data_IF_932146756426
#
_entry.id   IF_932146756426
#
_cell.length_a   1.000
_cell.length_b   1.000
_cell.length_c   1.000
_cell.angle_alpha   90.00
_cell.angle_beta   90.00
_cell.angle_gamma   90.00
#
_symmetry.space_group_name_H-M   'P 1'
#
loop_
_entity.id
_entity.type
_entity.pdbx_description
1 polymer ?
#
# COMPACT_ATOMS: atom_id res chain seq x y z
N UNK A 1 53.01 28.01 77.39
CA UNK A 1 53.19 28.79 78.89
C UNK A 1 52.19 30.23 78.35
N UNK A 2 50.87 30.36 78.17
CA UNK A 2 50.21 31.36 78.59
C UNK A 2 48.85 31.13 78.82
N UNK A 3 48.31 31.43 79.76
CA UNK A 3 47.07 30.57 80.63
C UNK A 3 45.83 31.87 80.81
N UNK A 4 45.23 31.78 81.46
CA UNK A 4 43.52 32.01 80.93
C UNK A 4 42.81 32.67 81.41
N UNK A 5 41.24 32.27 81.45
CA UNK A 5 40.10 33.12 82.32
C UNK A 5 38.74 32.45 81.91
N UNK A 6 38.11 31.06 82.55
CA UNK A 6 37.47 32.02 83.84
C UNK A 6 36.30 32.61 83.17
N UNK A 7 35.15 32.50 82.59
CA UNK A 7 34.02 31.49 84.57
C UNK A 7 32.71 31.25 83.91
N UNK A 8 32.40 30.55 84.71
CA UNK A 8 31.14 30.21 85.58
C UNK A 8 29.60 30.51 84.66
N UNK A 9 28.45 29.68 84.44
CA UNK A 9 27.19 29.04 84.59
C UNK A 9 26.36 30.43 85.15
N UNK A 10 25.03 29.92 83.91
CA UNK A 10 23.91 29.37 85.16
C UNK A 10 22.66 29.02 83.84
N UNK A 11 22.02 28.11 84.40
CA UNK A 11 20.68 26.96 83.88
C UNK A 11 19.28 28.41 83.43
N UNK A 12 19.13 27.56 82.47
CA UNK A 12 17.68 27.65 82.21
C UNK A 12 16.97 26.30 81.02
N UNK A 13 15.88 25.89 81.49
CA UNK A 13 15.42 24.82 81.10
C UNK A 13 14.55 25.36 80.22
N UNK A 14 14.19 25.23 79.02
CA UNK A 14 12.46 25.09 78.32
C UNK A 14 13.19 24.43 76.53
N UNK A 15 12.16 23.34 76.52
CA UNK A 15 10.72 23.39 76.74
C UNK A 15 9.90 23.68 75.56
N UNK A 16 10.39 22.17 74.57
CA UNK A 16 9.69 22.67 73.14
C UNK A 16 9.55 22.12 72.10
N UNK A 17 8.91 21.15 71.72
CA UNK A 17 8.30 20.62 70.64
C UNK A 17 9.35 20.00 69.50
N UNK A 18 9.41 19.10 69.21
CA UNK A 18 9.70 18.51 67.59
C UNK A 18 8.49 18.44 67.26
N UNK A 19 8.63 19.68 65.82
CA UNK A 19 7.58 19.90 65.14
C UNK A 19 7.91 18.67 63.47
N UNK A 20 7.75 17.81 64.10
CA UNK A 20 7.64 16.76 62.81
C UNK A 20 6.94 17.04 61.79
N UNK A 21 7.12 17.86 60.76
CA UNK A 21 6.76 18.29 59.28
C UNK A 21 6.91 17.06 58.47
N UNK A 22 5.17 16.52 58.64
CA UNK A 22 4.60 15.56 57.84
C UNK A 22 4.65 16.21 56.54
N UNK A 23 5.07 15.91 55.70
CA UNK A 23 4.84 16.46 54.45
C UNK A 23 4.10 15.09 53.74
N UNK A 24 2.61 15.88 53.73
CA UNK A 24 1.52 15.24 52.69
C UNK A 24 2.21 15.02 51.56
N UNK A 25 2.96 14.21 50.90
CA UNK A 25 2.62 14.48 49.21
C UNK A 25 1.64 14.00 48.98
N UNK A 26 0.37 14.68 48.60
CA UNK A 26 -0.44 14.52 47.84
C UNK A 26 -0.32 14.10 46.56
N UNK A 27 -0.57 12.44 46.28
CA UNK A 27 -0.17 11.82 45.00
C UNK A 27 -1.25 12.74 44.09
N UNK A 28 -1.12 13.77 43.40
CA UNK A 28 -2.22 13.62 42.33
C UNK A 28 -2.11 12.58 41.41
N UNK A 29 -2.81 12.07 41.17
CA UNK A 29 -3.11 10.85 39.81
C UNK A 29 -3.69 11.88 39.23
N UNK A 30 -2.23 12.77 38.42
CA UNK A 30 -3.15 13.11 37.00
C UNK A 30 -3.46 11.77 36.12
N UNK A 31 -4.94 11.89 36.21
CA UNK A 31 -5.47 11.08 35.39
C UNK A 31 -5.61 12.28 34.00
N UNK A 32 -4.24 11.47 33.51
CA UNK A 32 -4.22 11.69 31.70
C UNK A 32 -5.54 10.90 31.39
N UNK A 33 -6.66 11.83 31.29
CA UNK A 33 -7.84 11.44 30.24
C UNK A 33 -6.70 10.42 28.92
N UNK A 34 -6.74 9.37 28.87
CA UNK A 34 -6.36 8.66 27.80
C UNK A 34 -7.79 9.08 26.62
N UNK A 35 -7.28 10.15 26.13
CA UNK A 35 -7.95 10.40 24.83
C UNK A 35 -7.33 9.43 24.06
N UNK A 36 -7.77 8.28 23.12
CA UNK A 36 -6.74 7.45 22.72
C UNK A 36 -6.29 7.97 21.40
N UNK A 37 -5.12 8.69 21.52
CA UNK A 37 -4.17 8.67 20.89
C UNK A 37 -4.01 7.31 20.35
N UNK A 38 -4.63 7.45 18.80
CA UNK A 38 -4.70 6.10 17.58
C UNK A 38 -3.29 5.63 17.95
N UNK A 39 -3.03 4.62 18.14
CA UNK A 39 -2.25 3.92 18.93
C UNK A 39 -1.24 3.40 17.96
N UNK A 40 -0.25 3.90 16.66
CA UNK A 40 0.50 4.23 16.11
C UNK A 40 1.08 2.11 16.19
N UNK A 41 0.35 1.32 14.95
CA UNK A 41 0.32 -0.37 15.27
C UNK A 41 1.51 -0.60 14.69
N UNK A 42 2.95 -0.07 14.31
CA UNK A 42 3.71 0.37 13.28
C UNK A 42 4.75 -0.88 13.85
N UNK A 43 4.90 0.41 15.43
CA UNK A 43 5.88 -0.46 16.72
C UNK A 43 5.87 -1.64 17.19
N UNK A 44 4.43 -2.11 17.70
CA UNK A 44 3.97 -3.28 17.84
C UNK A 44 4.30 -4.33 16.92
N UNK A 45 3.49 -4.02 15.50
CA UNK A 45 3.59 -4.81 14.21
C UNK A 45 5.14 -5.54 14.16
N UNK A 46 5.71 -4.29 14.21
CA UNK A 46 7.21 -4.67 14.53
C UNK A 46 8.00 -5.34 15.93
N UNK A 47 7.14 -5.87 16.50
CA UNK A 47 7.91 -7.03 17.40
C UNK A 47 7.15 -8.77 17.09
N UNK A 48 6.88 -8.59 15.90
CA UNK A 48 6.35 -10.15 15.61
C UNK A 48 7.36 -10.23 14.80
N UNK A 49 7.93 -11.99 14.99
CA UNK A 49 9.03 -12.39 14.01
C UNK A 49 8.28 -12.14 12.68
N UNK A 50 9.17 -11.82 11.82
CA UNK A 50 9.34 -12.08 10.59
C UNK A 50 9.48 -13.16 9.87
N UNK A 51 9.57 -13.91 8.56
CA UNK A 51 10.01 -14.30 7.97
C UNK A 51 10.87 -14.31 6.65
N UNK A 52 12.54 -14.82 6.25
CA UNK A 52 13.38 -14.46 5.83
C UNK A 52 12.68 -14.60 3.82
N UNK A 53 13.47 -13.97 3.59
CA UNK A 53 13.30 -13.92 2.01
C UNK A 53 12.69 -14.91 0.95
N UNK A 54 14.04 -15.94 1.78
CA UNK A 54 13.94 -17.86 1.03
C UNK A 54 12.32 -17.95 1.26
N UNK A 55 11.95 -17.61 2.18
CA UNK A 55 10.45 -18.28 2.22
C UNK A 55 9.48 -17.27 1.72
N UNK A 56 8.98 -16.28 1.45
CA UNK A 56 8.06 -15.67 1.35
C UNK A 56 8.02 -14.71 -0.24
N UNK A 57 9.41 -14.96 -0.62
CA UNK A 57 9.81 -14.09 -2.34
C UNK A 57 9.95 -14.95 -3.48
N UNK A 58 9.78 -14.33 -4.21
CA UNK A 58 10.06 -15.20 -6.23
C UNK A 58 11.04 -14.66 -6.85
N UNK A 59 11.45 -15.12 -7.92
CA UNK A 59 12.17 -14.61 -8.88
C UNK A 59 11.28 -14.00 -9.87
N UNK A 60 11.40 -13.01 -10.73
CA UNK A 60 10.92 -12.48 -12.22
C UNK A 60 9.64 -12.69 -11.46
N UNK A 61 8.73 -12.71 -12.69
CA UNK A 61 6.85 -12.89 -13.01
C UNK A 61 6.68 -14.23 -11.94
N UNK A 62 7.48 -14.77 -11.55
CA UNK A 62 6.92 -16.08 -10.87
C UNK A 62 6.99 -17.17 -11.71
N UNK A 63 6.44 -18.42 -11.38
CA UNK A 63 6.33 -19.97 -12.47
C UNK A 63 5.14 -19.60 -13.12
N UNK A 64 5.02 -19.78 -14.68
CA UNK A 64 4.03 -19.67 -15.63
C UNK A 64 2.97 -20.53 -15.53
N UNK A 65 3.00 -21.62 -14.38
CA UNK A 65 2.37 -22.68 -14.35
C UNK A 65 1.23 -22.50 -13.35
N UNK A 66 1.90 -21.73 -12.16
CA UNK A 66 0.98 -21.42 -11.37
C UNK A 66 0.46 -19.65 -11.15
N UNK A 67 -0.46 -18.85 -11.71
CA UNK A 67 -0.53 -17.39 -11.62
C UNK A 67 -1.48 -16.79 -11.30
N UNK A 68 -2.21 -15.87 -10.67
CA UNK A 68 -3.27 -15.55 -10.37
C UNK A 68 -3.66 -13.68 -9.57
N UNK A 69 -4.83 -13.67 -9.16
CA UNK A 69 -5.05 -12.18 -9.39
C UNK A 69 -5.98 -12.04 -8.43
N UNK A 70 -5.84 -10.96 -7.50
CA UNK A 70 -7.04 -10.87 -6.28
C UNK A 70 -8.18 -10.07 -6.93
N UNK A 71 -9.29 -10.24 -6.49
CA UNK A 71 -10.64 -9.63 -7.39
C UNK A 71 -10.61 -8.01 -6.82
N UNK A 72 -9.66 -7.72 -5.89
CA UNK A 72 -9.56 -5.96 -6.19
C UNK A 72 -8.52 -5.83 -5.47
N UNK A 73 -7.68 -4.79 -6.14
CA UNK A 73 -6.51 -4.10 -5.93
C UNK A 73 -6.02 -3.99 -3.62
N UNK A 74 -7.37 -3.94 -3.35
CA UNK A 74 -7.31 -3.07 -1.89
C UNK A 74 -8.65 -3.79 -1.28
N UNK A 75 -8.31 -3.89 -0.17
CA UNK A 75 -9.44 -4.11 0.43
C UNK A 75 -9.13 -3.45 2.23
N UNK A 76 -10.37 -2.89 2.93
CA UNK A 76 -10.39 -2.58 3.96
C UNK A 76 -10.05 -3.60 5.32
N UNK A 77 -9.44 -3.65 6.23
CA UNK A 77 -9.04 -4.72 7.42
C UNK A 77 -10.69 -4.84 7.99
N UNK A 78 -10.66 -6.50 8.35
CA UNK A 78 -11.76 -6.72 8.35
C UNK A 78 -12.65 -7.03 7.15
N UNK A 79 -12.68 -6.96 6.05
CA UNK A 79 -13.41 -7.31 5.11
C UNK A 79 -12.88 -8.10 4.40
N UNK A 80 -12.92 -9.40 3.46
CA UNK A 80 -13.21 -10.15 2.47
C UNK A 80 -12.15 -9.65 0.95
N UNK A 81 -10.88 -10.65 0.88
CA UNK A 81 -9.99 -10.30 -0.20
C UNK A 81 -10.33 -12.10 -1.32
N UNK A 82 -10.60 -11.91 -2.06
CA UNK A 82 -10.91 -13.12 -3.42
C UNK A 82 -9.42 -13.04 -3.94
N UNK A 83 -9.43 -14.36 -4.43
CA UNK A 83 -8.01 -14.68 -4.93
C UNK A 83 -8.72 -15.53 -6.38
N UNK A 84 -8.61 -15.34 -8.05
CA UNK A 84 -8.65 -16.27 -9.01
C UNK A 84 -7.13 -16.57 -9.55
N UNK A 85 -6.85 -17.93 -9.49
CA UNK A 85 -5.54 -19.02 -9.67
C UNK A 85 -6.22 -19.95 -10.92
N UNK A 86 -5.23 -19.87 -11.49
CA UNK A 86 -4.89 -21.16 -12.67
C UNK A 86 -3.63 -22.21 -11.82
N UNK A 87 -3.78 -23.61 -11.88
CA UNK A 87 -2.42 -24.02 -11.45
C UNK A 87 -3.16 -25.53 -11.98
N UNK A 88 -2.26 -26.49 -12.54
CA UNK A 88 -2.54 -27.67 -13.15
C UNK A 88 -2.45 -28.80 -11.65
N UNK A 89 -1.60 -28.39 -10.59
CA UNK A 89 -1.91 -29.10 -9.30
C UNK A 89 -2.43 -28.85 -8.26
N UNK A 90 -2.19 -29.36 -7.61
CA UNK A 90 -2.65 -28.74 -6.14
C UNK A 90 -1.63 -27.74 -5.18
N UNK A 91 -2.42 -26.82 -4.67
CA UNK A 91 -1.47 -25.70 -4.16
C UNK A 91 -1.37 -24.95 -2.66
N UNK A 92 -1.01 -23.98 -2.45
CA UNK A 92 -1.61 -23.31 -1.52
C UNK A 92 -1.31 -21.77 -1.12
N UNK A 93 -2.12 -20.84 -0.64
CA UNK A 93 -1.50 -19.74 -0.32
C UNK A 93 -1.44 -19.31 1.05
N UNK A 94 0.04 -18.69 0.75
CA UNK A 94 0.43 -17.91 1.56
C UNK A 94 0.17 -16.77 1.61
N UNK A 95 -0.14 -15.62 2.77
CA UNK A 95 0.01 -14.38 2.80
C UNK A 95 0.54 -13.87 3.80
N UNK A 96 1.52 -12.74 3.12
CA UNK A 96 2.55 -12.24 4.09
C UNK A 96 1.88 -10.88 4.22
N UNK A 97 2.41 -10.14 4.68
CA UNK A 97 2.54 -8.51 5.06
C UNK A 97 3.86 -7.98 5.00
N UNK A 98 4.55 -7.39 3.80
CA UNK A 98 5.53 -6.81 3.91
C UNK A 98 5.98 -5.97 4.41
N UNK A 99 7.15 -5.65 5.26
CA UNK A 99 7.59 -4.62 6.21
C UNK A 99 8.87 -5.25 6.83
N UNK A 100 9.09 -3.91 7.78
CA UNK A 100 10.76 -4.18 8.04
C UNK A 100 10.55 -5.54 8.65
N UNK A 101 10.20 -6.06 10.09
CA UNK A 101 10.45 -7.35 10.69
C UNK A 101 11.95 -7.83 11.04
N UNK A 102 12.32 -6.89 11.50
CA UNK A 102 13.64 -7.29 11.87
C UNK A 102 14.82 -7.45 10.85
N UNK A 103 14.23 -7.02 9.93
CA UNK A 103 15.24 -7.58 8.55
C UNK A 103 14.75 -8.79 7.47
N UNK A 104 13.93 -9.57 8.02
CA UNK A 104 13.39 -10.16 7.32
C UNK A 104 12.42 -10.04 6.05
N UNK A 105 11.96 -8.73 6.08
CA UNK A 105 11.18 -8.29 5.13
C UNK A 105 9.43 -8.58 5.12
N UNK A 106 9.31 -9.79 5.33
CA UNK A 106 7.81 -9.49 5.16
C UNK A 106 7.45 -10.59 6.67
N UNK A 107 5.76 -10.86 7.27
CA UNK A 107 5.14 -11.85 8.14
C UNK A 107 4.38 -12.61 8.01
N UNK A 108 3.98 -13.85 7.83
CA UNK A 108 3.16 -14.55 7.15
C UNK A 108 2.08 -14.18 8.21
N UNK A 109 0.93 -14.20 7.64
CA UNK A 109 -0.22 -13.65 8.64
C UNK A 109 -1.49 -14.92 8.08
N UNK A 110 -1.25 -15.67 7.34
CA UNK A 110 -2.77 -16.65 6.77
C UNK A 110 -1.77 -17.55 6.14
N UNK A 111 -2.48 -18.94 6.18
CA UNK A 111 -2.22 -19.58 5.32
C UNK A 111 -3.74 -20.69 4.87
N UNK A 112 -3.58 -20.37 3.48
CA UNK A 112 -4.90 -21.26 2.64
C UNK A 112 -4.56 -22.49 2.14
N UNK A 113 -4.46 -23.62 2.66
CA UNK A 113 -3.72 -25.09 2.19
C UNK A 113 -4.39 -25.81 1.31
N UNK A 114 -3.99 -26.47 0.90
CA UNK A 114 -4.91 -27.98 0.03
C UNK A 114 -5.75 -27.44 -1.21
N UNK A 115 -5.71 -26.48 -1.65
CA UNK A 115 -6.58 -26.03 -3.16
C UNK A 115 -6.72 -26.88 -3.55
N UNK A 116 -7.31 -26.94 -4.42
CA UNK A 116 -7.10 -28.00 -5.58
C UNK A 116 -6.59 -27.80 -6.97
N UNK A 117 -6.01 -28.50 -7.81
CA UNK A 117 -5.64 -27.78 -9.56
C UNK A 117 -6.99 -26.78 -10.17
N UNK A 118 -6.58 -26.39 -10.29
CA UNK A 118 -8.13 -25.19 -11.23
C UNK A 118 -6.98 -25.02 -12.38
N UNK A 119 -8.00 -25.51 -13.24
CA UNK A 119 -8.09 -25.01 -14.73
C UNK A 119 -9.00 -23.68 -15.21
N UNK A 120 -8.31 -23.19 -16.17
CA UNK A 120 -9.44 -20.93 -15.96
C UNK A 120 -9.44 -21.62 -17.32
N UNK A 121 -10.42 -20.57 -17.54
CA UNK A 121 -11.01 -20.32 -19.44
C UNK A 121 -10.19 -19.44 -19.98
N UNK A 122 -10.23 -19.37 -20.91
CA UNK A 122 -9.09 -18.32 -21.68
C UNK A 122 -9.75 -16.70 -21.47
N UNK A 123 -8.87 -16.21 -21.26
CA UNK A 123 -9.52 -14.77 -20.63
C UNK A 123 -10.39 -13.83 -21.73
N UNK A 124 -10.78 -12.76 -21.16
CA UNK A 124 -11.72 -11.73 -22.46
C UNK A 124 -10.41 -10.84 -23.16
N UNK A 125 -10.53 -10.79 -24.39
CA UNK A 125 -9.86 -9.59 -25.07
C UNK A 125 -10.46 -8.30 -26.08
N UNK A 126 -9.94 -7.44 -26.14
CA UNK A 126 -10.67 -6.12 -26.72
C UNK A 126 -9.38 -5.98 -27.99
N UNK A 127 -9.00 -6.67 -28.63
CA UNK A 127 -8.38 -5.93 -30.28
C UNK A 127 -8.09 -4.92 -30.35
N UNK A 128 -8.93 -4.06 -29.95
CA UNK A 128 -9.12 -2.53 -30.67
C UNK A 128 -8.23 -2.08 -29.78
N UNK A 129 -8.36 -2.58 -28.27
CA UNK A 129 -7.75 -1.55 -27.28
C UNK A 129 -6.35 -2.53 -26.19
N UNK A 130 -5.90 -3.82 -26.82
CA UNK A 130 -5.06 -4.37 -26.40
C UNK A 130 -5.71 -5.08 -25.17
N UNK A 131 -6.88 -4.68 -24.53
CA UNK A 131 -7.17 -5.41 -23.41
C UNK A 131 -7.21 -6.84 -22.84
N UNK A 132 -7.30 -7.21 -22.31
CA UNK A 132 -7.28 -8.60 -21.33
C UNK A 132 -7.16 -9.23 -20.07
N UNK A 133 -8.49 -9.60 -20.10
CA UNK A 133 -9.03 -9.59 -18.73
C UNK A 133 -9.35 -10.63 -18.05
N UNK A 134 -8.93 -11.15 -17.61
CA UNK A 134 -9.02 -12.84 -17.06
C UNK A 134 -10.69 -12.90 -15.87
N UNK A 135 -11.27 -11.57 -15.51
CA UNK A 135 -12.56 -11.68 -14.86
C UNK A 135 -13.43 -13.06 -15.02
N UNK A 136 -13.15 -13.67 -16.00
CA UNK A 136 -13.77 -14.35 -15.83
C UNK A 136 -13.57 -15.87 -15.55
N UNK A 137 -12.68 -15.61 -15.06
CA UNK A 137 -11.71 -17.19 -14.05
C UNK A 137 -12.69 -16.40 -12.89
N UNK A 138 -13.10 -18.26 -12.38
CA UNK A 138 -13.95 -18.43 -11.06
C UNK A 138 -12.84 -18.10 -9.83
N UNK A 139 -13.52 -17.85 -8.69
CA UNK A 139 -12.70 -17.51 -7.34
C UNK A 139 -12.52 -19.11 -6.84
N UNK A 140 -10.56 -19.14 -6.88
CA UNK A 140 -10.41 -20.12 -6.38
C UNK A 140 -10.20 -20.55 -4.09
N UNK A 141 -9.80 -18.97 -4.22
CA UNK A 141 -10.04 -19.30 -2.40
C UNK A 141 -10.33 -17.96 -2.13
N UNK A 142 -10.95 -18.08 -0.76
CA UNK A 142 -10.84 -16.05 -0.28
C UNK A 142 -10.43 -15.92 0.91
N UNK A 143 -9.81 -14.99 1.93
CA UNK A 143 -9.19 -14.56 2.84
C UNK A 143 -9.80 -13.44 3.54
N UNK A 144 -10.70 -13.64 5.00
CA UNK A 144 -11.26 -13.00 5.63
C UNK A 144 -10.14 -11.97 6.50
N UNK A 145 -9.93 -10.79 6.02
CA UNK A 145 -8.93 -10.12 6.62
C UNK A 145 -9.25 -9.43 8.06
N UNK A 146 -8.35 -10.20 8.85
CA UNK A 146 -8.91 -9.40 10.43
C UNK A 146 -9.30 -8.28 10.81
N UNK A 147 -10.25 -7.67 11.43
CA UNK A 147 -10.51 -6.18 11.97
C UNK A 147 -8.94 -5.79 12.56
N UNK A 148 -8.11 -6.89 13.00
CA UNK A 148 -6.44 -6.40 13.73
C UNK A 148 -5.73 -6.32 12.43
N UNK A 149 -5.74 -6.78 11.61
CA UNK A 149 -5.29 -6.29 10.64
C UNK A 149 -4.32 -5.26 10.54
N UNK A 150 -2.91 -5.05 10.52
CA UNK A 150 -2.28 -3.81 10.49
C UNK A 150 -2.44 -3.54 8.93
N UNK A 151 -2.80 -1.90 8.30
CA UNK A 151 -2.80 -1.53 7.28
C UNK A 151 -0.76 -1.49 6.68
N UNK A 152 -0.93 -2.20 5.70
CA UNK A 152 0.53 -2.58 4.58
C UNK A 152 0.14 -2.67 3.51
N UNK A 153 1.14 -3.28 2.57
CA UNK A 153 1.36 -3.71 1.66
C UNK A 153 1.39 -5.40 1.71
N UNK A 154 0.50 -6.26 1.02
CA UNK A 154 0.30 -7.44 1.31
C UNK A 154 0.61 -8.60 0.37
N UNK A 155 1.25 -9.20 0.08
CA UNK A 155 1.65 -10.60 -1.04
C UNK A 155 0.52 -11.97 -0.65
N UNK A 156 -0.48 -12.57 -1.58
CA UNK A 156 -0.67 -13.51 -1.68
C UNK A 156 0.64 -14.78 -2.42
N UNK A 157 1.51 -15.57 -1.79
CA UNK A 157 2.51 -16.30 -2.64
C UNK A 157 1.50 -17.89 -2.30
N UNK A 158 1.69 -17.79 -3.63
CA UNK A 158 0.77 -19.25 -4.77
C UNK A 158 1.87 -20.27 -4.94
N UNK A 159 1.75 -21.27 -3.95
CA UNK A 159 2.95 -22.17 -4.59
C UNK A 159 2.38 -23.73 -4.47
N UNK A 160 2.74 -24.26 -5.86
CA UNK A 160 2.59 -25.49 -5.75
C UNK A 160 2.96 -26.30 -5.11
N UNK A 161 2.23 -27.83 -4.80
CA UNK A 161 2.80 -28.51 -3.91
C UNK A 161 4.10 -29.71 -4.97
N UNK A 162 3.37 -29.45 -6.22
CA UNK A 162 4.67 -29.53 -7.11
C UNK A 162 5.76 -28.58 -7.29
N UNK A 163 6.26 -27.95 -6.78
CA UNK A 163 7.10 -26.75 -6.80
C UNK A 163 6.66 -26.04 -7.66
N UNK A 164 7.27 -24.34 -7.65
CA UNK A 164 7.11 -23.30 -8.18
C UNK A 164 5.90 -22.11 -7.42
N UNK A 165 6.18 -21.15 -7.73
CA UNK A 165 5.66 -19.69 -7.24
C UNK A 165 5.83 -18.90 -7.40
N UNK A 166 4.34 -17.93 -7.64
CA UNK A 166 4.09 -17.03 -8.04
C UNK A 166 3.31 -15.68 -6.83
N UNK A 167 3.36 -14.34 -7.38
CA UNK A 167 2.96 -13.71 -6.50
C UNK A 167 1.70 -12.67 -6.69
N UNK A 168 0.54 -12.75 -5.77
CA UNK A 168 -0.79 -11.71 -6.21
C UNK A 168 -0.48 -10.64 -5.00
N UNK A 169 -0.39 -8.94 -5.19
CA UNK A 169 -0.04 -8.24 -4.71
C UNK A 169 -1.18 -7.33 -4.57
N UNK A 170 -1.58 -7.14 -3.03
CA UNK A 170 -2.50 -6.56 -3.18
C UNK A 170 -1.97 -5.42 -1.59
N UNK A 171 -3.22 -4.13 -1.19
CA UNK A 171 -3.47 -3.44 0.03
C UNK A 171 -4.23 -4.19 0.92
N UNK A 172 -3.83 -3.78 2.25
CA UNK A 172 -5.10 -3.74 3.13
C UNK A 172 -5.02 -2.43 3.54
N UNK A 173 -5.90 -1.94 3.80
CA UNK A 173 -6.25 -0.59 4.45
C UNK A 173 -6.96 -0.74 5.70
N UNK A 174 -6.58 0.58 6.25
CA UNK A 174 -7.38 0.92 7.70
C UNK A 174 -7.64 2.55 7.26
N UNK A 175 -9.28 2.28 6.84
CA UNK A 175 -9.94 3.52 6.63
C UNK A 175 -10.58 4.27 8.26
N UNK A 176 -10.43 3.82 8.94
CA UNK A 176 -10.54 4.37 10.15
C UNK A 176 -10.01 4.56 11.21
N UNK A 177 -8.08 4.42 11.06
CA UNK A 177 -7.36 4.78 11.76
C UNK A 177 -6.51 5.98 10.83
N UNK A 178 -6.01 7.19 12.30
CA UNK A 178 -5.81 8.45 11.65
C UNK A 178 -4.28 7.86 11.70
N UNK A 179 -3.36 8.22 10.49
CA UNK A 179 -1.84 7.57 11.03
C UNK A 179 -1.15 9.22 10.40
N UNK A 180 0.02 9.50 10.63
CA UNK A 180 0.55 10.79 10.07
C UNK A 180 1.06 11.13 8.92
N UNK A 181 1.40 9.46 7.88
CA UNK A 181 1.72 9.45 6.54
C UNK A 181 0.74 8.09 6.26
N UNK A 182 0.02 8.73 4.94
CA UNK A 182 -0.27 8.08 3.38
C UNK A 182 0.40 7.78 2.73
N UNK A 183 0.97 6.30 2.84
CA UNK A 183 1.54 5.83 1.50
C UNK A 183 1.26 5.49 0.90
N UNK A 184 0.66 5.61 -0.49
CA UNK A 184 0.04 5.63 -2.01
C UNK A 184 1.03 4.31 -2.38
N UNK A 185 0.47 3.32 -3.20
CA UNK A 185 1.04 2.45 -3.88
C UNK A 185 0.86 2.65 -5.39
N UNK A 186 2.57 2.44 -6.15
CA UNK A 186 2.31 3.01 -7.53
C UNK A 186 1.06 1.95 -8.37
N UNK A 187 -0.08 1.27 -8.28
CA UNK A 187 -0.52 0.23 -8.47
C UNK A 187 -0.90 -0.08 -10.16
N UNK A 188 -1.27 1.62 -10.01
CA UNK A 188 -1.61 2.08 -11.60
C UNK A 188 -0.25 2.11 -12.76
N UNK A 189 1.15 2.38 -12.15
CA UNK A 189 1.56 2.43 -12.89
C UNK A 189 2.57 0.30 -12.65
N UNK A 190 2.05 -0.05 -12.01
CA UNK A 190 2.59 -1.64 -11.94
C UNK A 190 1.43 -2.36 -13.30
N UNK A 191 0.34 -1.58 -13.16
CA UNK A 191 -0.63 -2.18 -14.71
C UNK A 191 -0.41 -1.65 -15.74
N UNK A 192 -0.25 -0.51 -15.80
CA UNK A 192 0.52 0.22 -16.79
C UNK A 192 1.71 -0.50 -17.61
N UNK A 193 2.51 -1.04 -16.81
CA UNK A 193 4.06 -1.40 -17.46
C UNK A 193 3.40 -3.23 -17.16
N UNK A 194 2.08 -3.76 -16.82
CA UNK A 194 2.11 -5.03 -16.86
C UNK A 194 1.66 -5.86 -18.25
N UNK A 195 2.88 -6.43 -18.84
CA UNK A 195 2.76 -7.40 -19.76
C UNK A 195 1.89 -8.52 -20.17
N UNK A 196 1.03 -8.82 -18.85
CA UNK A 196 0.68 -10.39 -18.98
C UNK A 196 -0.18 -10.29 -19.91
N UNK A 197 -0.47 -11.15 -20.68
CA UNK A 197 -1.58 -10.89 -21.76
C UNK A 197 -1.26 -10.56 -22.82
N UNK A 198 0.00 -10.20 -23.48
CA UNK A 198 0.80 -9.74 -24.93
C UNK A 198 0.67 -8.21 -24.84
N UNK A 199 0.34 -7.75 -23.82
CA UNK A 199 -0.58 -6.23 -24.11
C UNK A 199 -0.02 -5.20 -22.42
N UNK A 200 0.93 -4.23 -22.97
CA UNK A 200 0.70 -3.09 -21.47
C UNK A 200 0.68 -1.87 -22.13
N UNK A 201 0.68 -0.65 -21.55
CA UNK A 201 0.17 0.48 -22.03
C UNK A 201 1.70 1.19 -22.81
N UNK A 202 2.54 0.24 -23.20
CA UNK A 202 3.82 0.78 -23.16
C UNK A 202 4.39 -0.40 -24.60
N UNK A 203 3.62 -1.35 -24.37
CA UNK A 203 4.63 -2.38 -25.11
C UNK A 203 3.41 -3.51 -25.55
N UNK A 204 3.35 -3.96 -27.09
CA UNK A 204 2.48 -4.55 -27.63
C UNK A 204 2.50 -4.82 -29.53
N UNK A 205 2.17 -6.01 -29.79
CA UNK A 205 2.72 -5.95 -31.35
C UNK A 205 0.88 -6.10 -31.83
N UNK A 206 0.25 -5.41 -33.28
CA UNK A 206 0.93 -4.35 -33.40
C UNK A 206 1.38 -3.36 -32.92
N UNK A 207 0.37 -2.96 -32.05
CA UNK A 207 0.78 -1.95 -31.48
C UNK A 207 0.31 -1.54 -29.79
N UNK A 208 1.41 -1.34 -28.84
CA UNK A 208 0.38 -1.30 -27.90
C UNK A 208 -0.48 -0.98 -27.05
N UNK A 209 -0.89 -1.91 -26.29
CA UNK A 209 -2.26 -1.33 -25.04
C UNK A 209 -2.83 0.08 -25.23
N UNK A 210 -4.09 0.42 -24.79
CA UNK A 210 -5.02 1.58 -24.89
C UNK A 210 -5.07 1.21 -23.63
N UNK A 211 -5.57 -0.06 -22.84
CA UNK A 211 -6.34 -0.25 -22.24
C UNK A 211 -5.59 -1.70 -20.95
N UNK A 212 -5.64 -1.42 -19.74
CA UNK A 212 -4.96 -2.49 -18.59
C UNK A 212 -5.99 -2.78 -17.64
N UNK A 213 -6.23 -4.26 -17.57
CA UNK A 213 -7.16 -4.87 -16.63
C UNK A 213 -6.59 -4.89 -15.09
N UNK A 214 -7.25 -4.81 -13.81
CA UNK A 214 -6.57 -5.56 -12.63
C UNK A 214 -6.89 -6.96 -12.72
N UNK A 215 -8.05 -7.62 -13.51
CA UNK A 215 -8.35 -8.87 -13.55
C UNK A 215 -7.52 -10.17 -14.15
N UNK A 216 -6.29 -9.09 -14.17
CA UNK A 216 -5.03 -10.43 -14.41
C UNK A 216 -3.76 -10.46 -13.69
N UNK A 217 -2.89 -11.33 -14.15
CA UNK A 217 -1.44 -11.56 -13.07
C UNK A 217 -0.58 -10.27 -13.71
N UNK A 218 0.13 -10.28 -12.59
CA UNK A 218 1.62 -8.97 -12.98
C UNK A 218 2.33 -10.41 -13.15
N UNK A 219 2.72 -9.38 -14.82
CA UNK A 219 4.52 -10.14 -15.21
C UNK A 219 5.50 -9.27 -14.80
N UNK A 220 5.22 -8.12 -14.41
CA UNK A 220 6.50 -6.68 -14.42
C UNK A 220 7.64 -6.89 -13.65
N UNK A 221 7.35 -7.55 -12.86
CA UNK A 221 9.19 -7.94 -12.25
C UNK A 221 10.17 -8.62 -13.11
N UNK A 222 9.74 -9.83 -14.08
CA UNK A 222 10.51 -10.87 -15.17
C UNK A 222 10.66 -9.47 -16.39
N UNK A 223 10.02 -8.33 -16.56
CA UNK A 223 10.50 -7.88 -17.73
C UNK A 223 11.75 -7.62 -18.16
N UNK A 224 11.82 -7.09 -19.39
CA UNK A 224 13.30 -6.68 -19.52
C UNK A 224 13.31 -5.23 -19.05
N UNK A 225 14.62 -4.52 -19.08
CA UNK A 225 15.10 -3.16 -18.18
C UNK A 225 14.55 -2.53 -18.59
N UNK A 226 13.66 -1.47 -17.49
CA UNK A 226 13.30 -0.56 -17.90
C UNK A 226 11.69 -0.36 -17.98
N UNK A 227 11.40 -1.59 -18.32
CA UNK A 227 9.77 -1.85 -18.45
C UNK A 227 9.54 -2.93 -17.30
N UNK A 228 10.40 -3.45 -16.92
CA UNK A 228 10.16 -4.52 -15.43
C UNK A 228 10.17 -4.10 -14.31
N UNK A 229 11.38 -4.77 -13.45
CA UNK A 229 11.31 -4.38 -11.74
C UNK A 229 11.29 -2.75 -11.20
N UNK A 230 11.92 -2.20 -12.07
CA UNK A 230 11.41 -0.38 -11.26
C UNK A 230 10.09 0.36 -11.90
N UNK A 231 9.63 -0.80 -12.25
CA UNK A 231 8.12 -0.46 -12.39
C UNK A 231 6.84 -1.00 -11.36
N UNK A 232 7.78 -1.98 -10.52
CA UNK A 232 6.72 -2.82 -9.59
C UNK A 232 7.10 -2.87 -7.99
N UNK A 233 6.30 -3.02 -7.17
CA UNK A 233 6.25 -2.71 -6.28
C UNK A 233 7.52 -2.82 -4.96
N UNK A 234 8.47 -3.86 -5.47
CA UNK A 234 9.84 -4.51 -4.76
C UNK A 234 10.85 -3.31 -5.12
N UNK A 235 10.54 -1.98 -6.30
CA UNK A 235 11.63 -1.61 -6.22
C UNK A 235 11.56 -0.11 -5.37
N UNK A 236 10.63 0.32 -5.18
CA UNK A 236 10.90 1.77 -4.01
C UNK A 236 10.05 1.61 -2.91
N UNK A 237 8.74 1.13 -3.21
CA UNK A 237 8.04 1.08 -2.21
C UNK A 237 7.89 -0.13 -1.41
N UNK A 238 8.73 -0.91 -1.51
CA UNK A 238 9.22 -2.11 -0.56
C UNK A 238 10.32 -1.63 0.05
N UNK A 239 10.86 -1.23 -0.05
CA UNK A 239 12.41 -0.38 0.61
C UNK A 239 11.63 0.69 1.23
N UNK A 240 10.92 1.34 1.00
CA UNK A 240 10.70 2.52 1.66
C UNK A 240 9.30 2.39 2.66
N UNK A 241 8.67 1.41 2.30
CA UNK A 241 7.94 0.55 3.31
C UNK A 241 8.49 0.22 4.63
N UNK A 242 9.92 -0.54 4.57
CA UNK A 242 10.37 -1.07 5.58
C UNK A 242 11.31 0.20 6.15
N UNK A 243 12.03 0.92 5.20
CA UNK A 243 12.51 2.28 6.09
C UNK A 243 11.60 2.89 7.25
N UNK A 244 10.06 3.15 6.37
CA UNK A 244 9.45 3.73 7.57
C UNK A 244 9.25 3.62 8.67
N UNK A 245 8.83 1.70 8.24
CA UNK A 245 8.31 0.62 9.42
C UNK A 245 9.79 0.48 10.42
N UNK A 246 11.05 0.19 10.19
CA UNK A 246 12.49 0.38 10.94
C UNK A 246 12.00 1.62 12.20
N UNK A 247 11.81 2.81 11.37
CA UNK A 247 11.82 4.33 12.18
C UNK A 247 10.95 4.20 12.72
N UNK A 248 9.68 3.35 12.69
CA UNK A 248 8.36 2.90 13.53
C UNK A 248 7.68 4.54 13.53
N UNK A 249 7.89 5.21 12.04
CA UNK A 249 6.57 5.93 11.33
C UNK A 249 5.37 5.60 11.82
N UNK A 250 4.35 6.32 11.84
CA UNK A 250 3.03 5.90 12.08
C UNK A 250 2.05 6.22 10.41
N UNK A 251 2.21 4.84 9.71
CA UNK A 251 1.92 4.89 8.59
C UNK A 251 1.31 4.14 7.91
N UNK A 252 0.14 4.34 7.30
CA UNK A 252 -0.95 3.41 6.67
C UNK A 252 -0.85 3.51 4.89
N UNK A 253 -0.88 2.43 4.40
CA UNK A 253 -1.23 2.36 2.75
C UNK A 253 -2.23 2.22 2.04
N UNK A 254 -2.18 2.76 0.98
CA UNK A 254 -4.10 2.53 -0.15
C UNK A 254 -2.77 2.89 -1.56
N UNK A 255 -3.90 2.05 -2.03
CA UNK A 255 -3.61 1.44 -3.81
C UNK A 255 -4.30 3.21 -4.30
N UNK A 256 -3.11 3.60 -5.55
CA UNK A 256 -3.33 4.64 -5.96
C UNK A 256 -4.66 4.84 -6.50
N UNK A 257 -5.86 3.93 -6.67
CA UNK A 257 -7.03 3.22 -6.82
C UNK A 257 -7.94 3.73 -6.07
N UNK A 258 -6.99 4.19 -5.10
CA UNK A 258 -7.96 4.07 -3.36
C UNK A 258 -7.85 5.69 -3.22
N UNK A 259 -6.87 6.45 -4.03
CA UNK A 259 -6.68 7.75 -3.70
C UNK A 259 -8.05 8.58 -4.96
N UNK A 260 -8.15 7.68 -6.16
CA UNK A 260 -9.78 8.19 -6.08
C UNK A 260 -10.88 7.69 -6.03
N UNK A 261 -10.90 6.43 -5.36
CA UNK A 261 -12.52 6.15 -4.95
C UNK A 261 -12.55 6.72 -3.26
N UNK A 262 -11.46 6.93 -2.70
CA UNK A 262 -11.54 7.70 -1.04
C UNK A 262 -10.45 8.49 -0.71
N UNK A 263 -10.15 8.88 -2.00
CA UNK A 263 -9.95 10.65 -1.19
C UNK A 263 -10.19 11.73 -0.39
N UNK A 264 -11.55 11.73 -0.50
CA UNK A 264 -11.96 12.49 0.34
C UNK A 264 -11.27 12.52 1.76
N UNK A 265 -11.27 11.05 2.44
CA UNK A 265 -10.46 10.99 3.46
C UNK A 265 -9.18 11.57 3.67
N UNK A 266 -8.57 12.04 2.65
CA UNK A 266 -7.34 12.75 2.47
C UNK A 266 -7.51 14.07 3.56
N UNK A 267 -8.90 14.34 3.57
CA UNK A 267 -9.57 16.06 4.30
C UNK A 267 -9.62 15.52 5.57
N UNK A 268 -10.46 16.70 6.39
CA UNK A 268 -10.91 17.26 7.04
C UNK A 268 -9.89 16.67 8.63
N UNK A 269 -10.84 16.34 9.42
CA UNK A 269 -9.94 16.55 10.96
C UNK A 269 -9.22 15.08 11.11
N UNK A 270 -9.13 13.99 10.22
CA UNK A 270 -8.54 12.71 10.53
C UNK A 270 -7.50 12.94 9.62
N UNK A 271 -7.65 13.78 8.59
CA UNK A 271 -6.72 13.57 7.46
C UNK A 271 -4.75 13.69 7.85
N UNK A 272 -4.14 12.84 7.19
CA UNK A 272 -2.45 12.41 7.50
C UNK A 272 -2.13 14.10 7.47
N UNK A 273 -0.51 14.43 8.24
CA UNK A 273 0.67 14.73 7.77
C UNK A 273 0.83 15.15 6.07
N UNK A 274 1.25 13.88 6.15
CA UNK A 274 1.82 13.80 4.68
C UNK A 274 0.96 12.87 3.79
N UNK A 275 1.25 12.87 2.94
CA UNK A 275 1.36 12.25 1.74
C UNK A 275 2.33 11.90 0.99
N UNK A 276 2.82 10.69 1.10
CA UNK A 276 3.66 9.96 0.11
C UNK A 276 3.57 9.15 -0.82
N UNK A 277 4.36 9.27 -2.05
CA UNK A 277 4.34 8.37 -3.28
C UNK A 277 5.82 8.65 -3.46
N UNK A 278 6.56 6.97 -3.92
CA UNK A 278 8.23 7.08 -4.27
C UNK A 278 8.25 5.99 -5.48
N UNK A 279 9.21 5.89 -6.06
CA UNK A 279 9.33 5.13 -6.88
C UNK A 279 9.46 5.87 -8.94
N UNK A 280 8.04 5.46 -9.21
CA UNK A 280 7.31 5.40 -10.21
C UNK A 280 6.16 5.53 -10.82
N UNK A 281 5.60 6.58 -10.04
CA UNK A 281 4.19 7.11 -9.67
C UNK A 281 3.57 7.19 -11.10
N UNK A 282 3.51 7.18 -12.14
CA UNK A 282 3.60 7.85 -13.47
C UNK A 282 1.98 7.90 -13.47
N UNK A 283 1.00 7.47 -14.11
CA UNK A 283 -0.31 6.97 -14.43
C UNK A 283 -1.36 7.43 -13.01
N UNK A 284 -1.79 8.69 -13.73
CA UNK A 284 -2.78 9.21 -12.47
C UNK A 284 -4.10 9.55 -13.19
N UNK A 285 -4.79 9.50 -12.42
CA UNK A 285 -6.65 9.25 -12.58
C UNK A 285 -6.78 11.29 -12.38
N UNK A 286 -8.01 11.83 -12.98
CA UNK A 286 -8.18 13.16 -12.28
C UNK A 286 -9.07 13.12 -10.89
N UNK A 287 -9.79 12.05 -10.75
CA UNK A 287 -10.01 12.04 -8.90
C UNK A 287 -9.34 11.56 -7.75
N UNK A 288 -8.28 10.85 -8.59
CA UNK A 288 -6.91 10.67 -7.78
C UNK A 288 -6.19 12.54 -7.82
N UNK A 289 -5.52 12.98 -8.56
CA UNK A 289 -5.37 14.01 -8.60
C UNK A 289 -6.32 15.18 -7.78
N UNK A 290 -7.03 15.36 -8.07
CA UNK A 290 -8.09 16.30 -7.78
C UNK A 290 -7.96 16.44 -6.21
N UNK A 291 -7.97 14.59 -5.66
CA UNK A 291 -8.17 14.40 -3.97
C UNK A 291 -6.78 14.60 -3.68
N UNK A 292 -5.67 14.64 -4.01
CA UNK A 292 -4.30 14.91 -3.40
C UNK A 292 -4.42 16.95 -3.54
N UNK A 293 -4.47 17.50 -4.43
CA UNK A 293 -4.32 18.84 -4.22
C UNK A 293 -5.46 19.45 -3.39
N UNK A 294 -6.43 18.69 -3.33
CA UNK A 294 -7.46 18.97 -2.20
C UNK A 294 -6.86 18.65 -0.67
N UNK A 295 -6.14 17.20 -0.51
CA UNK A 295 -5.41 17.32 0.58
C UNK A 295 -4.26 18.55 1.11
N UNK A 296 -3.60 18.63 0.09
CA UNK A 296 -2.63 19.84 -0.35
C UNK A 296 -3.63 21.19 0.33
N UNK A 297 -4.22 21.61 -0.08
CA UNK A 297 -5.29 22.73 -0.19
C UNK A 297 -5.43 22.82 1.55
N UNK A 298 -6.06 21.75 1.59
CA UNK A 298 -6.24 21.15 3.77
C UNK A 298 -5.31 21.36 4.42
N UNK A 299 -4.07 21.64 4.22
CA UNK A 299 -2.82 21.81 4.80
C UNK A 299 -2.15 20.40 4.79
N UNK A 300 -2.24 19.07 3.87
CA UNK A 300 -1.14 18.12 4.11
C UNK A 300 0.17 18.46 3.62
N UNK A 301 1.12 17.68 3.42
CA UNK A 301 2.24 18.19 2.93
C UNK A 301 2.36 17.12 2.05
N UNK A 302 3.08 17.64 0.87
CA UNK A 302 3.32 16.68 -0.31
C UNK A 302 4.71 16.22 -0.46
N UNK A 303 4.99 14.60 -0.13
CA UNK A 303 6.29 14.33 -0.30
C UNK A 303 6.14 13.38 -1.83
N UNK A 304 6.42 13.77 -2.90
CA UNK A 304 6.70 13.04 -4.23
C UNK A 304 8.74 12.69 -4.64
N UNK A 305 8.91 11.65 -4.20
CA UNK A 305 10.46 11.33 -3.85
C UNK A 305 10.81 10.40 -5.13
N UNK A 306 10.43 11.17 -6.18
CA UNK A 306 10.70 10.56 -7.66
C UNK A 306 10.63 11.65 -8.49
N UNK A 307 10.88 11.04 -10.00
CA UNK A 307 10.61 11.74 -11.03
C UNK A 307 9.50 11.19 -12.03
N UNK A 308 8.77 11.54 -13.43
CA UNK A 308 7.41 11.14 -14.31
C UNK A 308 6.73 11.18 -13.01
N UNK A 309 6.25 11.28 -12.12
CA UNK A 309 4.92 11.25 -11.25
C UNK A 309 4.15 12.39 -11.89
N UNK A 310 2.55 11.65 -12.00
CA UNK A 310 1.43 12.10 -12.14
C UNK A 310 2.07 12.98 -13.93
N UNK A 311 2.20 12.06 -14.79
CA UNK A 311 2.56 12.32 -16.26
C UNK A 311 1.92 11.96 -16.95
N UNK A 312 1.13 10.80 -17.16
CA UNK A 312 -0.50 10.58 -18.08
C UNK A 312 -1.35 10.54 -16.92
N UNK A 313 -2.44 11.47 -17.44
CA UNK A 313 -3.78 11.20 -17.08
C UNK A 313 -4.26 10.14 -17.64
N UNK A 314 -4.97 9.93 -16.27
CA UNK A 314 -5.78 8.43 -17.02
C UNK A 314 -7.49 8.32 -15.99
N UNK A 315 -8.08 7.56 -16.78
CA UNK A 315 -9.30 7.26 -16.09
C UNK A 315 -9.94 5.74 -15.80
N UNK A 316 -10.55 5.18 -15.08
CA UNK A 316 -11.17 3.78 -14.62
C UNK A 316 -12.46 3.76 -15.28
N UNK A 317 -12.27 2.40 -16.18
CA UNK A 317 -13.81 1.73 -16.35
C UNK A 317 -14.24 0.35 -15.62
N UNK A 318 -15.14 -0.15 -15.71
CA UNK A 318 -15.47 -1.17 -15.29
C UNK A 318 -14.83 -2.46 -15.89
N UNK A 319 -15.06 -3.34 -15.59
CA UNK A 319 -14.52 -4.88 -16.31
C UNK A 319 -15.26 -5.15 -17.30
N UNK A 320 -14.99 -5.66 -18.74
CA UNK A 320 -15.64 -5.95 -19.76
C UNK A 320 -16.34 -7.40 -19.51
N UNK A 321 -16.01 -8.39 -18.74
CA UNK A 321 -16.38 -9.37 -18.53
C UNK A 321 -17.68 -9.37 -17.25
N UNK A 322 -17.55 -8.67 -15.91
CA UNK A 322 -18.60 -8.51 -14.69
C UNK A 322 -19.30 -7.29 -14.50
N UNK A 323 -18.54 -6.19 -15.19
CA UNK A 323 -19.28 -5.60 -14.92
C UNK A 323 -18.21 -4.45 -13.57
N UNK A 324 -17.54 -5.04 -12.99
CA UNK A 324 -16.96 -4.92 -11.75
C UNK A 324 -16.37 -3.41 -12.11
N UNK A 325 -16.54 -2.37 -10.96
CA UNK A 325 -15.76 -0.50 -11.26
C UNK A 325 -14.31 -0.83 -11.25
N UNK A 326 -13.86 -0.02 -11.68
CA UNK A 326 -12.15 0.20 -11.13
C UNK A 326 -11.18 -0.82 -11.70
N UNK A 327 -11.92 -1.66 -12.70
CA UNK A 327 -10.99 -3.00 -13.18
C UNK A 327 -10.33 -2.43 -14.42
N UNK A 328 -10.56 -1.50 -15.11
CA UNK A 328 -10.53 -0.80 -16.16
C UNK A 328 -9.40 0.05 -16.05
N UNK A 329 -7.84 0.27 -15.95
CA UNK A 329 -7.37 1.43 -16.30
C UNK A 329 -7.29 2.04 -17.89
N UNK A 330 -7.65 3.02 -17.86
CA UNK A 330 -7.46 3.81 -19.49
C UNK A 330 -6.43 4.96 -19.96
N UNK A 331 -5.83 4.30 -20.69
CA UNK A 331 -4.87 6.03 -21.40
C UNK A 331 -4.51 5.65 -22.98
N UNK A 332 -4.94 6.55 -23.41
CA UNK A 332 -4.19 6.38 -25.06
C UNK A 332 -3.27 6.81 -25.08
N UNK A 333 -2.50 8.23 -24.70
CA UNK A 333 -1.53 8.64 -24.64
C UNK A 333 -1.40 9.72 -25.79
N UNK A 334 -2.70 10.09 -25.78
CA UNK A 334 -3.03 10.92 -27.11
C UNK A 334 -1.94 12.10 -27.28
N UNK A 335 -1.29 12.49 -26.12
CA UNK A 335 -0.19 13.58 -26.26
C UNK A 335 1.24 12.85 -26.98
N UNK A 336 1.39 11.66 -27.15
CA UNK A 336 2.36 10.85 -27.69
C UNK A 336 1.86 10.51 -29.13
N UNK A 337 0.36 10.23 -29.36
CA UNK A 337 -0.12 10.28 -30.73
C UNK A 337 -0.42 11.47 -31.33
N UNK A 338 -0.19 12.38 -30.75
CA UNK A 338 -0.42 13.61 -31.28
C UNK A 338 -1.84 13.91 -31.93
N UNK A 339 -2.69 13.34 -31.68
CA UNK A 339 -3.79 13.40 -31.66
C UNK A 339 -5.13 13.05 -30.28
N UNK A 340 -6.49 12.73 -30.87
CA UNK A 340 -7.37 12.34 -30.24
C UNK A 340 -7.77 11.41 -30.57
N UNK A 341 -7.38 10.40 -30.18
CA UNK A 341 -7.35 8.68 -30.59
C UNK A 341 -8.42 7.54 -29.39
N UNK A 342 -8.63 8.57 -28.47
CA UNK A 342 -10.10 7.79 -27.13
C UNK A 342 -11.08 8.09 -27.83
N UNK A 343 -12.11 7.15 -28.43
CA UNK A 343 -13.26 7.78 -29.06
C UNK A 343 -14.25 8.45 -27.46
N UNK A 344 -13.65 8.25 -26.11
CA UNK A 344 -14.23 8.85 -25.56
C UNK A 344 -13.67 10.37 -25.41
N UNK A 345 -14.63 10.87 -25.09
CA UNK A 345 -14.17 13.17 -24.73
C UNK A 345 -13.45 13.28 -23.93
N UNK A 346 -13.10 12.63 -22.55
CA UNK A 346 -12.52 12.40 -22.14
C UNK A 346 -10.67 12.38 -22.32
N UNK A 347 -9.81 13.29 -21.58
CA UNK A 347 -8.48 13.42 -22.74
C UNK A 347 -7.69 12.70 -21.71
N UNK A 348 -6.62 11.58 -22.16
CA UNK A 348 -5.82 10.93 -21.24
C UNK A 348 -4.49 10.55 -21.88
N UNK A 349 -3.75 11.65 -22.59
CA UNK A 349 -2.59 12.42 -22.92
C UNK A 349 -2.11 12.80 -21.67
N UNK A 350 -0.93 13.64 -21.73
CA UNK A 350 0.07 13.71 -20.54
C UNK A 350 -1.07 14.82 -19.73
N UNK A 351 -0.42 15.13 -18.44
CA UNK A 351 -1.28 16.37 -17.43
C UNK A 351 -0.78 17.84 -18.09
N UNK A 352 0.31 18.08 -18.73
CA UNK A 352 1.00 19.47 -19.20
C UNK A 352 1.02 19.34 -20.48
N UNK A 353 0.27 18.58 -21.40
CA UNK A 353 0.24 18.55 -23.05
C UNK A 353 -1.23 19.95 -23.07
N UNK A 354 -0.73 21.31 -23.52
CA UNK A 354 -1.80 21.88 -23.68
C UNK A 354 -2.93 21.78 -24.85
N UNK A 355 -2.35 20.88 -25.87
CA UNK A 355 -2.82 21.03 -27.14
C UNK A 355 -4.72 20.30 -27.45
N UNK A 356 -4.78 19.55 -26.11
CA UNK A 356 -6.10 18.77 -26.36
C UNK A 356 -6.62 18.62 -25.10
N UNK A 357 -5.91 19.29 -23.94
CA UNK A 357 -6.35 19.62 -22.56
C UNK A 357 -7.76 19.84 -22.30
N UNK A 358 -8.63 19.25 -21.47
CA UNK A 358 -10.29 19.96 -21.34
C UNK A 358 -10.55 21.46 -21.28
N UNK A 359 -11.55 22.27 -22.23
CA UNK A 359 -12.19 21.58 -23.17
C UNK A 359 -11.95 21.40 -24.39
N UNK A 360 -11.55 19.62 -24.37
CA UNK A 360 -11.46 18.92 -25.59
C UNK A 360 -12.63 18.71 -25.56
#
# INVERSE_FOLDING_TARGET
>A
MTSPRSDSRRHLTVGGSLVLAAALFALHTFGFGIGAQATNPIPAENQLAGNPSSEWDITGSGDSTIQGFATDISVNKGSTISFKVTSPSTYSIRVYRLGYYQGNGARLVATISSLPSQSQPACATDSATGLYDCGNWAVSASWSVPSTAVSGIYIARLTRDSGGASHVPFVVRDDAAPADIVLQTDDTTWQAYNQYGGHSLYLGTPIRGYKASYNRPFATRGQSSGYGASNFVFYAEYPMARWLEANGYNVKYQAGVDTDRFGSSLTGAAKPKVFLTVGHDEYWSDGQRNAVEAARNAGVHLALLTGNDMFWKTRFESSIVDGASYRTLVTYKETHDNNKTDPNAAWTGTWRDPRFSPPA
#
